data_IF_807576610740
#
_entry.id   IF_807576610740
#
_cell.length_a   1.000
_cell.length_b   1.000
_cell.length_c   1.000
_cell.angle_alpha   90.00
_cell.angle_beta   90.00
_cell.angle_gamma   90.00
#
_symmetry.space_group_name_H-M   'P 1'
#
loop_
_entity.id
_entity.type
_entity.pdbx_description
1 polymer ?
#
# COMPACT_ATOMS: atom_id res chain seq x y z
N UNK A 1 55.52 59.30 34.17
CA UNK A 1 54.57 58.46 35.09
C UNK A 1 53.27 57.76 34.08
N UNK A 2 53.39 57.02 33.32
CA UNK A 2 52.48 56.41 32.78
C UNK A 2 51.39 55.81 33.58
N UNK A 3 50.28 56.44 33.56
CA UNK A 3 49.04 56.31 34.00
C UNK A 3 48.31 54.95 33.55
N UNK A 4 48.17 53.49 34.28
CA UNK A 4 47.40 52.13 33.74
C UNK A 4 46.23 52.85 33.96
N UNK A 5 45.08 52.61 33.39
CA UNK A 5 43.79 52.79 33.37
C UNK A 5 44.14 50.98 33.45
N UNK A 6 42.90 50.66 34.80
CA UNK A 6 42.51 49.35 34.87
C UNK A 6 41.05 49.06 33.72
N UNK A 7 41.42 48.44 33.20
CA UNK A 7 40.38 47.56 31.89
C UNK A 7 39.63 47.23 32.85
N UNK A 8 38.36 47.43 33.60
CA UNK A 8 37.46 46.85 33.84
C UNK A 8 36.73 45.40 32.36
N UNK A 9 36.93 44.20 32.47
CA UNK A 9 36.18 43.50 31.46
C UNK A 9 34.75 43.75 32.65
N UNK A 10 34.02 44.04 32.40
CA UNK A 10 32.04 44.00 32.81
C UNK A 10 32.19 42.34 31.48
N UNK A 11 32.37 41.76 32.10
CA UNK A 11 31.88 40.19 31.39
C UNK A 11 30.73 39.91 31.44
N UNK A 12 29.28 40.55 31.43
CA UNK A 12 28.26 40.16 31.50
C UNK A 12 28.17 38.82 31.10
N UNK A 13 28.19 37.66 32.35
CA UNK A 13 27.66 36.46 32.17
C UNK A 13 26.02 36.07 32.29
N UNK A 14 25.54 36.48 31.26
CA UNK A 14 24.07 35.58 30.59
C UNK A 14 24.03 34.86 31.46
N UNK A 15 23.74 34.20 32.98
CA UNK A 15 23.42 32.97 33.49
C UNK A 15 22.04 33.48 32.75
N UNK A 16 21.71 32.29 32.09
CA UNK A 16 20.81 31.26 31.74
C UNK A 16 20.14 31.23 32.65
N UNK A 17 18.36 31.29 33.53
CA UNK A 17 17.27 30.95 34.07
C UNK A 17 18.22 29.39 34.48
N UNK A 18 18.49 29.45 36.68
CA UNK A 18 18.41 27.96 36.77
C UNK A 18 17.72 27.67 38.13
N UNK A 19 17.02 27.20 37.20
CA UNK A 19 15.44 26.49 38.41
C UNK A 19 16.46 25.29 39.44
N UNK A 20 16.09 25.47 40.43
CA UNK A 20 16.10 24.20 41.56
C UNK A 20 14.65 23.60 42.17
N UNK A 21 14.36 22.52 41.46
CA UNK A 21 13.08 22.14 42.00
C UNK A 21 13.26 21.13 43.21
N UNK A 22 12.92 20.51 43.99
CA UNK A 22 12.85 20.13 45.13
C UNK A 22 11.55 19.02 45.29
N UNK A 23 11.23 17.97 45.18
CA UNK A 23 10.17 17.63 45.45
C UNK A 23 10.05 17.18 47.15
N UNK A 24 9.15 17.70 47.76
CA UNK A 24 8.79 17.62 48.87
C UNK A 24 7.64 16.42 49.39
N UNK A 25 7.02 16.30 48.32
CA UNK A 25 5.82 15.25 48.78
C UNK A 25 5.24 14.81 47.37
N UNK A 26 4.48 13.42 47.23
CA UNK A 26 3.44 13.06 46.18
C UNK A 26 2.88 12.30 46.99
N UNK A 27 1.89 12.16 46.48
CA UNK A 27 0.38 11.44 46.44
C UNK A 27 -0.51 10.72 45.67
N UNK A 28 -0.50 9.51 45.42
CA UNK A 28 -1.02 8.86 44.41
C UNK A 28 -2.36 8.46 44.99
N UNK A 29 -3.68 9.44 44.35
CA UNK A 29 -5.27 8.58 45.06
C UNK A 29 -5.82 7.10 43.96
N UNK A 30 -6.23 6.88 44.75
CA UNK A 30 -7.20 5.48 44.24
C UNK A 30 -7.58 5.77 42.68
N UNK A 31 -7.92 6.99 42.26
CA UNK A 31 -8.89 7.31 41.16
C UNK A 31 -7.42 7.30 40.01
N UNK A 32 -6.56 7.41 40.32
CA UNK A 32 -5.14 7.53 39.48
C UNK A 32 -4.79 8.63 39.20
N UNK A 33 -4.84 10.06 40.20
CA UNK A 33 -4.18 11.04 40.33
C UNK A 33 -2.93 11.41 41.09
N UNK A 34 -2.21 11.79 40.27
CA UNK A 34 -0.94 12.37 41.26
C UNK A 34 -0.58 13.33 41.26
N UNK A 35 -0.68 13.85 42.68
CA UNK A 35 -0.54 14.94 42.92
C UNK A 35 0.83 15.41 43.66
N UNK A 36 1.90 16.33 43.39
CA UNK A 36 2.80 16.36 43.85
C UNK A 36 3.04 18.02 44.66
N UNK A 37 3.61 17.76 45.40
CA UNK A 37 4.19 18.91 46.25
C UNK A 37 5.75 19.37 45.86
N UNK A 38 6.01 20.41 45.18
CA UNK A 38 7.55 20.85 45.18
C UNK A 38 7.70 22.56 45.81
N UNK A 39 8.88 22.75 45.43
CA UNK A 39 9.40 23.70 46.10
C UNK A 39 10.50 24.00 45.09
N UNK A 40 10.08 25.29 44.69
CA UNK A 40 10.78 25.63 43.00
C UNK A 40 11.18 26.99 43.18
N UNK A 41 12.62 27.49 43.15
CA UNK A 41 13.47 28.75 43.17
C UNK A 41 14.25 29.07 41.80
N UNK A 42 13.69 30.20 41.76
CA UNK A 42 14.50 30.71 40.39
C UNK A 42 15.67 31.58 40.74
N UNK A 43 16.91 30.89 40.49
CA UNK A 43 18.14 31.33 40.86
C UNK A 43 19.25 32.69 39.87
N UNK A 44 18.55 32.26 38.65
CA UNK A 44 18.49 33.19 37.49
C UNK A 44 18.07 34.73 37.26
N UNK A 45 17.67 35.37 36.12
CA UNK A 45 16.72 36.35 35.69
C UNK A 45 15.57 35.81 36.06
N UNK A 46 14.49 36.49 35.62
CA UNK A 46 13.02 36.36 35.88
C UNK A 46 12.80 35.77 34.60
N UNK A 47 12.24 34.87 35.06
CA UNK A 47 11.82 33.79 33.41
C UNK A 47 10.21 33.36 33.61
N UNK A 48 9.82 33.63 31.87
CA UNK A 48 8.49 33.15 31.50
C UNK A 48 8.63 31.74 31.39
N UNK A 49 7.50 31.14 32.21
CA UNK A 49 7.65 29.63 32.07
C UNK A 49 6.37 29.31 31.59
N UNK A 50 6.27 28.46 30.68
CA UNK A 50 4.82 27.68 29.64
C UNK A 50 4.68 26.65 30.90
N UNK A 51 3.17 27.03 31.45
CA UNK A 51 2.09 26.34 32.40
C UNK A 51 0.60 26.14 32.03
N UNK A 52 0.81 25.71 30.97
CA UNK A 52 -1.06 25.86 30.84
C UNK A 52 -1.46 24.43 30.88
N UNK A 53 -2.54 24.04 31.57
CA UNK A 53 -3.26 23.43 32.31
C UNK A 53 -4.90 23.71 31.29
N UNK A 54 -5.74 22.38 30.40
CA UNK A 54 -6.70 22.27 30.28
C UNK A 54 -6.74 22.00 28.82
N UNK A 55 -8.24 21.78 28.12
CA UNK A 55 -8.56 21.06 26.99
C UNK A 55 -8.51 21.42 25.48
N UNK A 56 -8.18 23.03 26.05
CA UNK A 56 -7.51 23.85 24.60
C UNK A 56 -6.31 24.00 23.90
N UNK A 57 -5.47 23.67 24.67
CA UNK A 57 -3.88 23.65 24.55
C UNK A 57 -3.03 22.50 23.29
N UNK A 58 -3.90 21.69 22.58
CA UNK A 58 -3.05 20.62 21.29
C UNK A 58 -1.85 21.51 20.69
N UNK A 59 -2.52 22.49 20.23
CA UNK A 59 -1.00 23.08 19.11
C UNK A 59 0.12 23.24 19.83
N UNK A 60 -0.04 23.85 20.94
CA UNK A 60 1.69 23.91 21.62
C UNK A 60 2.42 22.65 22.61
N UNK A 61 1.62 21.62 22.62
CA UNK A 61 2.53 20.41 23.00
C UNK A 61 3.59 20.20 23.47
N UNK A 62 4.27 20.88 21.80
CA UNK A 62 6.00 20.40 21.69
C UNK A 62 6.81 21.50 23.16
N UNK A 63 6.25 22.59 23.13
CA UNK A 63 7.34 23.32 23.58
C UNK A 63 6.99 23.30 25.08
N UNK A 64 5.28 22.76 25.35
CA UNK A 64 5.23 22.75 27.22
C UNK A 64 6.38 21.05 27.77
N UNK A 65 5.95 20.24 26.87
CA UNK A 65 7.16 18.74 27.07
C UNK A 65 8.43 19.48 27.76
N UNK A 66 8.87 20.43 27.41
CA UNK A 66 10.43 21.06 28.30
C UNK A 66 10.19 21.42 28.90
N UNK A 67 8.95 22.37 29.98
CA UNK A 67 8.97 22.55 31.55
C UNK A 67 8.10 21.72 32.81
N UNK A 68 7.30 20.85 32.11
CA UNK A 68 6.37 19.97 33.16
C UNK A 68 5.48 18.78 32.25
N UNK A 69 6.09 17.60 32.45
CA UNK A 69 5.14 16.54 31.90
C UNK A 69 5.75 15.35 33.10
N UNK A 70 4.60 14.05 32.78
CA UNK A 70 4.78 12.92 33.43
C UNK A 70 4.65 12.16 32.37
N UNK A 71 5.32 11.43 32.56
CA UNK A 71 5.61 10.16 31.31
C UNK A 71 5.42 8.49 31.98
N UNK A 72 5.18 7.64 31.36
CA UNK A 72 4.89 6.66 31.96
C UNK A 72 4.76 5.27 30.66
N UNK A 73 5.25 3.94 30.92
CA UNK A 73 4.81 2.72 30.24
C UNK A 73 3.20 2.42 30.34
N UNK A 74 2.60 2.04 28.95
CA UNK A 74 2.01 1.76 29.39
C UNK A 74 1.93 -0.08 29.01
N UNK A 75 1.51 -0.67 29.93
CA UNK A 75 2.00 -1.87 30.07
C UNK A 75 0.52 -2.59 29.35
N UNK A 76 -0.37 -2.33 29.51
CA UNK A 76 -1.23 -3.45 29.42
C UNK A 76 -1.87 -3.11 27.48
N UNK A 77 -1.35 -1.99 26.97
CA UNK A 77 -1.39 -1.88 25.34
C UNK A 77 -0.09 -1.95 24.76
N UNK A 78 0.83 -1.44 24.39
CA UNK A 78 1.97 -1.23 23.52
C UNK A 78 3.49 -1.25 23.96
N UNK A 79 3.45 -1.44 25.58
CA UNK A 79 4.22 -0.92 26.18
C UNK A 79 5.27 0.26 25.73
N UNK A 80 4.43 1.44 25.16
CA UNK A 80 5.30 2.37 24.48
C UNK A 80 4.84 3.42 26.07
N UNK A 81 5.80 4.55 25.81
CA UNK A 81 5.69 5.61 26.49
C UNK A 81 5.23 6.92 26.52
N UNK A 82 3.68 6.82 27.05
CA UNK A 82 2.84 7.96 26.87
C UNK A 82 3.47 9.32 27.93
N UNK A 83 3.10 10.38 27.39
CA UNK A 83 3.08 11.69 28.18
C UNK A 83 2.07 12.03 28.46
N UNK A 84 1.61 13.34 29.44
CA UNK A 84 0.74 13.62 30.15
C UNK A 84 1.17 14.89 31.07
N UNK A 85 0.36 16.15 30.37
CA UNK A 85 0.82 17.62 31.51
C UNK A 85 0.05 18.03 32.25
N UNK A 86 0.54 18.42 32.93
CA UNK A 86 -0.77 18.34 34.71
C UNK A 86 -1.92 19.16 34.49
N UNK A 87 -2.59 18.81 34.49
CA UNK A 87 -4.47 19.09 34.87
C UNK A 87 -4.29 20.15 35.95
N UNK A 88 -3.89 20.51 36.84
CA UNK A 88 -4.03 21.88 37.38
C UNK A 88 -2.18 22.00 38.40
N UNK A 89 -2.10 23.53 38.28
CA UNK A 89 -0.56 23.90 39.07
C UNK A 89 -1.26 24.60 40.21
N UNK A 90 -0.97 24.64 41.15
CA UNK A 90 -1.50 26.00 42.06
C UNK A 90 -0.45 26.30 42.96
N UNK A 91 -0.09 27.68 43.02
CA UNK A 91 1.33 28.00 43.91
C UNK A 91 0.51 28.55 45.48
N UNK A 92 0.87 28.09 46.36
CA UNK A 92 1.34 28.69 47.73
C UNK A 92 1.94 29.89 47.94
N UNK A 93 1.25 31.26 48.14
CA UNK A 93 1.34 32.53 48.58
C UNK A 93 1.86 32.36 50.02
N UNK A 94 2.62 34.24 49.87
CA UNK A 94 3.34 34.22 50.97
C UNK A 94 1.76 34.45 52.45
N UNK A 95 0.45 34.28 52.57
CA UNK A 95 -0.21 34.37 53.19
C UNK A 95 -0.58 32.55 53.18
N UNK A 96 -0.05 31.46 52.99
CA UNK A 96 -0.49 30.31 53.15
C UNK A 96 -2.18 30.10 52.76
N UNK A 97 -2.28 30.96 51.20
CA UNK A 97 -3.16 30.76 50.22
C UNK A 97 -3.17 30.10 49.21
N UNK A 98 -3.98 29.47 48.31
CA UNK A 98 -3.79 28.70 47.37
C UNK A 98 -4.26 29.43 46.17
N UNK A 99 -3.67 30.10 45.42
CA UNK A 99 -4.42 30.44 43.77
C UNK A 99 -3.82 29.43 42.95
N UNK A 100 -4.69 29.31 41.95
CA UNK A 100 -4.47 28.35 40.69
C UNK A 100 -3.70 29.35 39.73
N UNK A 101 -2.91 28.66 38.79
CA UNK A 101 -2.35 29.38 37.27
C UNK A 101 -3.02 29.07 36.32
N UNK A 102 -3.75 29.92 36.51
CA UNK A 102 -5.07 30.15 35.71
C UNK A 102 -4.58 30.64 33.73
N UNK A 103 -3.42 31.39 33.82
CA UNK A 103 -2.60 32.10 32.63
C UNK A 103 -1.87 30.39 32.36
N UNK A 104 -1.65 30.44 30.49
CA UNK A 104 -0.88 29.90 29.95
C UNK A 104 0.64 29.93 30.02
N UNK A 105 0.78 31.22 30.62
CA UNK A 105 2.07 32.06 30.57
C UNK A 105 2.38 31.98 32.60
N UNK A 106 3.38 31.83 33.65
CA UNK A 106 3.63 31.93 34.73
C UNK A 106 5.07 33.17 34.41
N UNK A 107 4.78 33.65 35.25
CA UNK A 107 6.26 34.52 35.40
C UNK A 107 7.27 34.58 36.44
N UNK A 108 7.81 33.31 36.57
CA UNK A 108 8.87 33.15 37.82
C UNK A 108 10.09 34.30 38.14
N UNK A 109 9.74 35.12 38.73
CA UNK A 109 10.67 36.28 39.18
C UNK A 109 11.92 35.54 40.02
N UNK A 110 12.71 35.87 40.01
CA UNK A 110 14.14 35.68 40.69
C UNK A 110 13.88 35.45 42.29
N UNK A 111 14.46 34.13 42.96
CA UNK A 111 13.68 34.22 44.45
C UNK A 111 15.45 34.58 45.13
N UNK A 112 16.39 34.25 44.24
CA UNK A 112 17.57 33.95 44.86
C UNK A 112 18.01 32.99 46.14
N UNK A 113 18.91 32.57 46.78
CA UNK A 113 18.90 31.02 47.11
C UNK A 113 18.14 31.01 48.37
N UNK A 114 17.59 31.61 49.29
CA UNK A 114 16.77 31.92 50.27
C UNK A 114 15.50 32.03 50.41
N UNK A 115 14.56 32.17 49.50
CA UNK A 115 13.07 32.45 48.85
C UNK A 115 13.10 31.15 47.80
N UNK A 116 11.53 31.34 47.30
CA UNK A 116 10.69 29.95 47.15
C UNK A 116 9.73 30.07 46.62
N UNK A 117 9.02 29.15 45.76
CA UNK A 117 7.76 28.69 45.76
C UNK A 117 7.41 27.09 45.79
N UNK A 118 6.23 27.10 46.69
CA UNK A 118 5.76 25.46 46.86
C UNK A 118 4.91 25.58 45.81
N UNK A 119 4.68 24.87 44.98
CA UNK A 119 3.77 24.66 43.97
C UNK A 119 3.08 23.10 43.93
N UNK A 120 1.69 23.24 44.04
CA UNK A 120 0.94 21.97 44.04
C UNK A 120 0.38 21.45 42.43
N UNK A 121 1.06 20.39 41.94
CA UNK A 121 0.62 20.31 40.62
C UNK A 121 0.04 18.60 40.67
N UNK A 122 -0.77 18.37 40.05
CA UNK A 122 -1.78 17.72 39.70
C UNK A 122 -1.75 17.30 38.29
N UNK A 123 -1.60 15.89 38.23
CA UNK A 123 -1.87 15.26 37.29
C UNK A 123 -2.91 13.88 37.02
N UNK A 124 -3.88 14.09 36.33
CA UNK A 124 -5.13 13.29 36.81
C UNK A 124 -5.39 12.41 35.41
N UNK A 125 -6.47 11.07 35.56
CA UNK A 125 -6.62 10.17 34.65
C UNK A 125 -5.16 9.39 34.58
N UNK A 126 -4.56 8.99 35.45
CA UNK A 126 -3.29 8.10 35.15
C UNK A 126 -3.49 6.80 35.42
N UNK A 127 -3.29 5.90 34.29
CA UNK A 127 -3.98 4.79 34.18
C UNK A 127 -3.14 3.41 35.54
N UNK A 128 -3.93 3.01 36.18
CA UNK A 128 -3.52 2.25 37.17
C UNK A 128 -2.44 0.88 36.53
N UNK A 129 -2.55 1.11 35.58
CA UNK A 129 -1.09 -0.02 35.08
C UNK A 129 0.01 0.92 34.37
N UNK A 130 -0.17 1.89 34.96
CA UNK A 130 0.96 2.81 34.44
C UNK A 130 2.48 1.98 34.67
N UNK A 131 3.52 1.78 34.39
CA UNK A 131 4.59 1.54 34.32
C UNK A 131 5.87 2.52 34.44
N UNK A 132 6.73 2.47 35.03
CA UNK A 132 7.68 3.51 35.45
C UNK A 132 7.47 4.41 35.26
N UNK A 133 6.32 5.41 35.76
CA UNK A 133 5.87 6.70 36.12
C UNK A 133 7.23 7.63 36.56
N UNK A 134 7.12 8.85 35.89
CA UNK A 134 8.18 9.29 35.71
C UNK A 134 8.02 11.09 35.57
N UNK A 135 7.86 12.00 36.48
CA UNK A 135 7.70 13.45 36.58
C UNK A 135 9.32 14.35 36.57
N UNK A 136 8.83 15.20 35.00
CA UNK A 136 10.04 16.20 34.99
C UNK A 136 9.25 17.51 34.84
N UNK A 137 9.70 18.22 36.26
CA UNK A 137 9.58 19.80 36.20
C UNK A 137 10.65 20.45 36.21
N UNK A 138 10.97 21.77 35.20
CA UNK A 138 12.01 22.61 34.96
C UNK A 138 13.29 21.72 34.71
N UNK A 139 13.45 20.38 34.14
CA UNK A 139 14.29 19.77 33.92
C UNK A 139 14.45 18.60 35.34
N UNK A 140 13.97 18.60 35.86
CA UNK A 140 14.33 17.97 36.89
C UNK A 140 13.33 16.66 37.13
N UNK A 141 13.78 15.54 37.64
CA UNK A 141 13.01 14.47 37.46
C UNK A 141 12.67 13.67 38.98
N UNK A 142 11.81 13.48 39.29
CA UNK A 142 11.20 12.49 40.10
C UNK A 142 10.68 11.10 39.48
N UNK A 143 11.09 9.97 39.76
CA UNK A 143 10.58 9.07 39.69
C UNK A 143 9.86 8.52 40.60
N UNK A 144 8.53 8.05 40.28
CA UNK A 144 7.66 7.20 40.92
C UNK A 144 7.72 5.86 41.25
N UNK A 145 7.73 5.17 40.08
CA UNK A 145 8.29 3.83 40.00
C UNK A 145 7.09 3.48 39.22
N UNK A 146 6.42 2.17 39.49
CA UNK A 146 5.01 1.67 39.03
C UNK A 146 3.55 1.91 39.64
N UNK A 147 2.77 1.84 39.37
CA UNK A 147 1.80 2.38 39.69
C UNK A 147 1.03 0.46 40.71
N UNK A 148 0.20 1.11 41.36
CA UNK A 148 -0.51 -0.31 42.18
C UNK A 148 -0.60 -1.60 41.60
N UNK A 149 -1.37 -1.23 40.39
CA UNK A 149 -1.55 -2.71 39.28
C UNK A 149 -0.84 -3.11 38.50
N UNK A 150 0.26 -2.12 38.22
CA UNK A 150 1.06 -2.25 37.40
C UNK A 150 1.85 -3.69 37.09
N UNK A 151 1.93 -3.95 38.29
CA UNK A 151 3.34 -5.40 38.51
C UNK A 151 2.66 -6.58 38.45
N UNK A 152 1.00 -6.66 39.11
CA UNK A 152 0.11 -7.62 38.84
C UNK A 152 -0.28 -7.91 37.54
N UNK A 153 -0.62 -6.53 36.55
CA UNK A 153 -1.10 -7.11 35.06
C UNK A 153 0.42 -7.31 34.31
N UNK A 154 1.84 -6.87 34.54
CA UNK A 154 3.04 -7.39 34.22
C UNK A 154 2.52 -8.82 34.30
N UNK A 155 2.88 -9.61 35.51
CA UNK A 155 2.79 -10.49 35.94
C UNK A 155 1.74 -11.42 35.19
N UNK A 156 0.50 -11.08 35.22
CA UNK A 156 -0.52 -11.84 34.35
C UNK A 156 -0.70 -11.50 32.88
N UNK A 157 0.41 -10.42 32.04
CA UNK A 157 0.51 -10.52 30.50
C UNK A 157 1.19 -11.67 30.47
N UNK A 158 2.88 -11.81 31.30
CA UNK A 158 3.88 -12.87 31.29
C UNK A 158 2.95 -14.23 30.89
N UNK A 159 2.23 -14.33 31.88
CA UNK A 159 1.18 -15.52 32.29
C UNK A 159 0.48 -15.70 31.37
N UNK A 160 -0.14 -15.05 30.48
CA UNK A 160 -0.96 -15.26 30.00
C UNK A 160 -0.03 -15.29 28.34
N UNK A 161 1.05 -14.66 28.23
CA UNK A 161 2.27 -15.18 27.02
C UNK A 161 3.14 -16.55 26.84
N UNK A 162 2.76 -16.81 28.48
CA UNK A 162 3.52 -17.95 28.42
C UNK A 162 2.40 -19.48 28.46
N UNK A 163 1.16 -19.18 28.75
CA UNK A 163 0.52 -20.44 28.25
C UNK A 163 -0.12 -20.28 27.10
N UNK A 164 -0.23 -19.08 26.53
CA UNK A 164 -0.50 -18.98 24.67
C UNK A 164 0.65 -19.96 23.98
N UNK A 165 1.94 -19.47 24.16
CA UNK A 165 3.60 -19.62 23.85
C UNK A 165 3.39 -21.59 24.26
N UNK A 166 3.16 -22.09 25.41
CA UNK A 166 3.01 -23.42 25.37
C UNK A 166 1.89 -24.64 24.78
N UNK A 167 0.63 -23.59 24.45
CA UNK A 167 -0.10 -23.84 23.81
C UNK A 167 0.23 -24.14 22.43
N UNK A 168 1.07 -22.60 21.89
CA UNK A 168 1.27 -23.21 20.35
C UNK A 168 2.12 -23.55 20.15
N UNK A 169 3.30 -24.33 21.11
CA UNK A 169 4.73 -25.01 21.07
C UNK A 169 4.21 -26.77 21.34
N UNK A 170 2.69 -27.24 22.38
CA UNK A 170 2.39 -28.34 22.22
C UNK A 170 1.59 -28.59 20.81
N UNK A 171 0.57 -27.86 20.87
CA UNK A 171 -0.39 -28.30 19.22
C UNK A 171 0.78 -28.10 18.03
N UNK A 172 1.91 -27.39 17.89
CA UNK A 172 3.00 -27.40 16.90
C UNK A 172 3.48 -29.26 16.91
N UNK A 173 4.05 -29.32 18.50
CA UNK A 173 4.39 -30.68 18.29
C UNK A 173 3.83 -32.02 18.13
N UNK A 174 2.28 -31.70 18.77
CA UNK A 174 1.51 -32.42 18.42
C UNK A 174 1.18 -33.03 16.89
N UNK A 175 1.35 -31.98 15.66
CA UNK A 175 1.25 -31.85 14.82
C UNK A 175 -0.54 -31.36 14.08
N UNK A 176 -0.86 -30.60 15.32
CA UNK A 176 -2.28 -29.64 15.08
C UNK A 176 -2.55 -28.84 14.87
N UNK A 177 -1.92 -29.00 12.96
CA UNK A 177 -1.11 -27.48 12.33
C UNK A 177 -2.18 -26.40 12.54
N UNK A 178 -3.48 -26.56 12.24
CA UNK A 178 -4.46 -25.88 12.43
C UNK A 178 -4.69 -24.73 13.59
N UNK A 179 -4.61 -25.39 14.62
CA UNK A 179 -4.59 -24.98 15.93
C UNK A 179 -3.42 -24.34 16.30
N UNK A 180 -2.32 -24.75 16.06
CA UNK A 180 -0.93 -24.43 16.13
C UNK A 180 -0.40 -23.38 15.39
N UNK A 181 -1.12 -22.68 13.92
CA UNK A 181 -1.06 -21.34 13.35
C UNK A 181 -2.05 -20.78 14.47
N UNK A 182 -3.02 -20.95 14.77
CA UNK A 182 -3.84 -19.91 15.16
C UNK A 182 -3.52 -19.54 16.81
N UNK A 183 -3.04 -20.44 17.29
CA UNK A 183 -2.25 -20.18 18.02
C UNK A 183 -0.60 -19.44 18.57
N UNK A 184 -0.27 -19.62 17.18
CA UNK A 184 1.14 -18.66 16.82
C UNK A 184 0.64 -17.17 16.62
N UNK A 185 -0.55 -17.31 15.93
CA UNK A 185 -0.90 -15.25 15.71
C UNK A 185 -1.23 -15.13 16.80
N UNK A 186 -1.93 -15.62 17.56
CA UNK A 186 -2.42 -15.15 19.45
C UNK A 186 -0.85 -14.78 19.93
N UNK A 187 -0.10 -15.13 19.70
CA UNK A 187 1.38 -15.28 20.52
C UNK A 187 1.93 -14.09 19.96
N UNK A 188 1.88 -13.76 18.84
CA UNK A 188 2.91 -13.09 17.90
C UNK A 188 1.94 -11.63 18.07
N UNK A 189 0.63 -11.45 18.31
CA UNK A 189 -0.18 -10.36 19.10
C UNK A 189 0.16 -10.49 20.03
N UNK A 190 0.40 -11.32 20.87
CA UNK A 190 1.04 -10.71 22.64
C UNK A 190 2.28 -10.35 22.26
N UNK A 191 3.67 -10.64 21.69
CA UNK A 191 4.54 -10.44 21.89
C UNK A 191 5.31 -10.90 20.21
N UNK A 192 5.34 -9.55 19.21
CA UNK A 192 6.15 -10.24 18.42
C UNK A 192 7.66 -10.59 18.06
N UNK A 193 8.31 -10.27 19.10
CA UNK A 193 9.94 -10.87 19.21
C UNK A 193 9.73 -11.78 19.45
N UNK A 194 8.97 -12.91 19.60
CA UNK A 194 8.89 -14.54 19.82
C UNK A 194 9.01 -15.11 17.95
N UNK A 195 8.64 -14.06 16.88
CA UNK A 195 8.96 -14.44 15.63
C UNK A 195 10.58 -15.03 15.39
N UNK A 196 11.30 -13.94 15.95
CA UNK A 196 13.14 -14.52 15.78
C UNK A 196 13.44 -15.65 16.56
N UNK A 197 12.62 -15.98 17.30
CA UNK A 197 13.11 -17.12 18.36
C UNK A 197 12.44 -18.85 17.54
N UNK A 198 10.95 -18.38 17.29
CA UNK A 198 10.56 -19.71 16.83
C UNK A 198 10.37 -19.72 14.82
N UNK A 199 10.66 -18.85 14.62
CA UNK A 199 10.24 -18.53 13.05
C UNK A 199 10.44 -20.17 12.21
N UNK A 200 11.16 -20.55 12.71
CA UNK A 200 10.80 -22.32 12.10
C UNK A 200 9.61 -22.87 12.07
N UNK A 201 8.71 -23.18 13.35
CA UNK A 201 7.78 -23.83 14.03
C UNK A 201 6.55 -22.38 13.64
N UNK A 202 6.38 -21.60 13.57
CA UNK A 202 5.29 -20.41 13.35
C UNK A 202 5.61 -20.91 11.52
N UNK A 203 6.98 -20.84 11.35
CA UNK A 203 6.49 -21.28 9.01
C UNK A 203 5.98 -22.36 8.95
N UNK A 204 6.60 -23.64 9.74
CA UNK A 204 5.97 -24.70 9.43
C UNK A 204 4.55 -24.57 9.80
N UNK A 205 3.59 -24.26 10.94
CA UNK A 205 2.66 -24.11 11.10
C UNK A 205 1.76 -23.57 10.13
N UNK A 206 2.07 -22.61 9.91
CA UNK A 206 1.59 -21.68 8.89
C UNK A 206 1.57 -22.67 7.56
N UNK A 207 2.67 -22.87 6.78
CA UNK A 207 2.32 -24.13 5.21
C UNK A 207 1.86 -25.36 5.36
N UNK A 208 1.44 -25.84 7.26
CA UNK A 208 1.09 -26.83 6.93
C UNK A 208 -0.90 -26.39 7.05
N UNK A 209 -0.94 -25.26 8.02
CA UNK A 209 -2.41 -24.50 7.92
C UNK A 209 -2.46 -24.61 6.49
N UNK A 210 -1.90 -23.77 5.71
CA UNK A 210 -1.87 -23.69 3.96
C UNK A 210 -2.48 -24.60 3.80
N UNK A 211 -1.75 -25.83 3.39
CA UNK A 211 -2.13 -27.17 3.08
C UNK A 211 -3.57 -27.78 3.69
N UNK A 212 -3.80 -27.94 4.84
CA UNK A 212 -4.95 -28.20 4.91
C UNK A 212 -6.21 -27.30 3.99
N UNK A 213 -6.38 -25.63 4.11
CA UNK A 213 -7.00 -24.74 3.91
C UNK A 213 -7.16 -24.77 2.20
N UNK A 214 -6.31 -25.53 1.41
CA UNK A 214 -5.84 -25.99 0.11
C UNK A 214 -6.29 -26.90 -0.10
N UNK A 215 -6.69 -28.21 0.53
CA UNK A 215 -7.66 -29.57 0.30
C UNK A 215 -8.56 -29.27 0.49
N UNK A 216 -9.30 -27.57 1.53
CA UNK A 216 -10.33 -27.25 1.38
C UNK A 216 -11.04 -26.62 0.57
N UNK A 217 -10.30 -26.24 -0.76
CA UNK A 217 -10.61 -25.21 -1.43
C UNK A 217 -10.65 -24.01 -1.73
N UNK A 218 -9.94 -23.41 -0.13
CA UNK A 218 -10.25 -22.00 0.42
C UNK A 218 -8.51 -21.10 -0.28
N UNK A 219 -8.43 -21.23 -1.34
CA UNK A 219 -7.45 -20.62 -2.02
C UNK A 219 -6.92 -19.51 -1.38
N UNK A 220 -7.45 -18.25 -1.33
CA UNK A 220 -6.96 -17.10 -0.95
C UNK A 220 -6.76 -17.16 0.70
N UNK A 221 -6.90 -18.06 1.36
CA UNK A 221 -6.86 -17.81 2.68
C UNK A 221 -5.39 -18.64 2.96
N UNK A 222 -5.48 -20.11 1.61
CA UNK A 222 -4.16 -20.75 1.83
C UNK A 222 -3.15 -19.72 1.18
N UNK A 223 -3.67 -19.10 0.34
CA UNK A 223 -2.09 -18.28 -0.26
C UNK A 223 -1.73 -17.55 1.03
N UNK A 224 -2.29 -16.58 1.64
CA UNK A 224 -2.19 -16.09 2.80
C UNK A 224 -1.24 -16.84 3.37
N UNK A 225 -1.76 -17.62 3.85
CA UNK A 225 -0.64 -18.45 4.82
C UNK A 225 0.73 -18.85 4.38
N UNK A 226 0.95 -19.22 3.19
CA UNK A 226 2.04 -19.66 2.28
C UNK A 226 2.63 -18.21 2.65
N UNK A 227 2.11 -17.34 2.43
CA UNK A 227 3.34 -15.95 2.29
C UNK A 227 3.79 -15.63 3.60
N UNK A 228 2.38 -15.66 4.44
CA UNK A 228 2.83 -15.10 5.85
C UNK A 228 3.94 -15.43 6.09
N UNK A 229 4.14 -17.51 5.83
CA UNK A 229 5.00 -18.01 6.46
C UNK A 229 6.75 -18.08 5.71
N UNK A 230 6.22 -17.41 4.21
CA UNK A 230 7.72 -17.15 3.68
C UNK A 230 8.03 -16.05 4.25
N UNK A 231 7.57 -15.19 5.24
CA UNK A 231 8.21 -13.69 6.04
C UNK A 231 8.76 -13.93 6.65
N UNK A 232 8.57 -15.18 7.65
CA UNK A 232 8.82 -15.44 8.58
C UNK A 232 9.85 -16.07 8.89
N UNK A 233 9.84 -17.27 7.73
CA UNK A 233 11.31 -17.76 7.90
C UNK A 233 11.41 -18.71 6.15
N UNK A 234 11.86 -17.91 5.16
CA UNK A 234 12.01 -18.63 3.84
C UNK A 234 13.00 -19.98 3.69
N UNK A 235 13.44 -20.30 4.41
CA UNK A 235 14.47 -21.49 4.18
C UNK A 235 13.39 -22.52 4.60
N UNK A 236 12.56 -22.45 5.99
CA UNK A 236 11.56 -23.93 5.83
C UNK A 236 10.29 -23.47 5.08
N UNK A 237 10.03 -22.74 4.55
CA UNK A 237 8.90 -21.97 3.16
C UNK A 237 9.26 -22.83 1.94
N UNK A 238 10.96 -22.83 1.36
CA UNK A 238 11.16 -23.42 0.37
C UNK A 238 11.24 -25.04 0.70
N UNK A 239 11.08 -25.37 1.27
CA UNK A 239 10.99 -26.90 1.57
C UNK A 239 9.01 -27.31 1.24
N UNK A 240 8.29 -26.73 1.18
CA UNK A 240 6.85 -26.60 0.97
C UNK A 240 6.69 -25.74 -0.38
N UNK A 241 7.60 -25.26 -1.27
CA UNK A 241 7.52 -24.72 -2.54
C UNK A 241 6.87 -25.39 -3.86
N UNK A 242 7.02 -26.65 -3.91
CA UNK A 242 5.86 -27.21 -4.82
C UNK A 242 4.74 -27.40 -4.24
N UNK A 243 4.28 -27.61 -3.25
CA UNK A 243 2.87 -27.43 -2.52
C UNK A 243 2.20 -25.86 -2.58
N UNK A 244 3.16 -24.94 -2.48
CA UNK A 244 2.73 -23.56 -2.80
C UNK A 244 2.43 -23.12 -4.68
N UNK A 245 3.32 -23.64 -5.31
CA UNK A 245 3.11 -23.86 -6.74
C UNK A 245 1.94 -24.48 -7.11
N UNK A 246 1.36 -25.97 -7.02
CA UNK A 246 0.46 -26.34 -6.63
C UNK A 246 -1.06 -25.53 -6.66
N UNK A 247 -0.63 -25.18 -5.37
CA UNK A 247 -2.06 -24.06 -5.00
C UNK A 247 -1.89 -22.99 -6.13
N UNK A 248 -1.13 -22.05 -6.41
CA UNK A 248 -1.24 -21.08 -7.60
C UNK A 248 -1.27 -21.51 -8.85
N UNK A 249 -1.12 -22.97 -9.30
CA UNK A 249 -1.91 -23.34 -10.74
C UNK A 249 -2.91 -23.66 -9.96
N UNK A 250 -3.67 -24.17 -9.06
CA UNK A 250 -5.28 -24.42 -9.50
C UNK A 250 -6.26 -23.31 -9.08
N UNK A 251 -5.28 -22.12 -8.26
CA UNK A 251 -6.05 -20.84 -8.00
C UNK A 251 -6.45 -20.14 -9.07
N UNK A 252 -5.32 -20.12 -10.34
CA UNK A 252 -5.31 -19.67 -11.64
C UNK A 252 -5.67 -19.84 -12.54
N UNK A 253 -5.85 -21.49 -12.59
CA UNK A 253 -7.10 -22.19 -13.43
C UNK A 253 -8.65 -21.78 -13.18
N UNK A 254 -8.94 -21.81 -11.76
CA UNK A 254 -10.28 -20.65 -11.48
C UNK A 254 -10.46 -19.63 -11.38
N UNK A 255 -9.62 -18.70 -11.21
CA UNK A 255 -9.44 -17.23 -11.77
C UNK A 255 -9.89 -17.02 -13.16
N UNK A 256 -9.16 -18.28 -14.68
CA UNK A 256 -9.55 -18.13 -15.71
C UNK A 256 -10.53 -18.54 -16.23
N UNK A 257 -11.31 -19.37 -15.64
CA UNK A 257 -12.47 -20.02 -16.06
C UNK A 257 -13.67 -19.05 -14.97
N UNK A 258 -13.28 -18.32 -14.14
CA UNK A 258 -14.35 -17.28 -13.53
C UNK A 258 -14.13 -15.71 -14.23
N UNK A 259 -13.20 -15.90 -15.94
CA UNK A 259 -13.06 -14.98 -16.43
C UNK A 259 -12.06 -13.70 -16.03
N UNK A 260 -11.53 -14.10 -14.76
CA UNK A 260 -11.05 -13.25 -13.52
C UNK A 260 -9.18 -13.36 -14.81
N UNK A 261 -9.18 -12.51 -15.68
CA UNK A 261 -8.01 -13.10 -16.18
C UNK A 261 -6.46 -12.64 -15.99
N UNK A 262 -6.31 -11.24 -15.28
CA UNK A 262 -5.35 -10.88 -14.84
C UNK A 262 -4.78 -11.62 -13.63
N UNK A 263 -5.66 -11.75 -12.73
CA UNK A 263 -5.44 -12.90 -11.15
C UNK A 263 -4.95 -14.35 -11.79
N UNK A 264 -5.56 -14.68 -12.24
CA UNK A 264 -5.56 -15.96 -12.78
C UNK A 264 -4.43 -15.94 -14.01
N UNK A 265 -3.26 -15.42 -14.65
CA UNK A 265 -2.49 -15.00 -15.52
C UNK A 265 -1.11 -14.98 -14.28
N UNK A 266 -1.67 -13.81 -13.58
CA UNK A 266 -0.76 -13.47 -12.72
C UNK A 266 -0.21 -14.75 -11.35
N UNK A 267 -1.13 -15.79 -11.34
CA UNK A 267 -1.25 -16.81 -10.59
C UNK A 267 -0.28 -17.68 -10.80
N UNK A 268 -0.53 -18.52 -12.53
CA UNK A 268 -0.11 -19.32 -13.53
C UNK A 268 1.36 -18.81 -13.18
N UNK A 269 1.43 -17.59 -13.77
CA UNK A 269 3.06 -17.37 -13.83
C UNK A 269 4.03 -17.27 -12.32
N UNK A 270 3.18 -16.75 -11.29
CA UNK A 270 4.04 -17.37 -9.99
C UNK A 270 4.03 -18.90 -9.87
N UNK A 271 3.17 -19.67 -10.31
CA UNK A 271 3.39 -21.22 -9.93
C UNK A 271 4.62 -21.75 -11.00
N UNK A 272 4.57 -20.88 -12.16
CA UNK A 272 6.01 -21.42 -13.42
C UNK A 272 7.41 -20.79 -12.40
N UNK A 273 7.32 -19.92 -11.82
CA UNK A 273 8.55 -19.38 -10.93
C UNK A 273 9.06 -20.45 -9.73
N UNK A 274 7.78 -20.89 -9.39
CA UNK A 274 7.85 -21.73 -8.00
C UNK A 274 8.63 -23.12 -8.66
N UNK A 275 7.83 -23.88 -9.48
CA UNK A 275 8.02 -25.37 -9.70
C UNK A 275 8.04 -25.26 -11.62
N UNK A 276 9.19 -26.15 -11.52
CA UNK A 276 9.24 -26.80 -12.99
C UNK A 276 7.82 -27.73 -13.66
N UNK A 277 7.25 -28.56 -12.55
CA UNK A 277 6.30 -29.05 -12.91
C UNK A 277 5.49 -28.59 -13.84
N UNK A 278 5.22 -27.41 -13.59
CA UNK A 278 3.86 -27.10 -14.28
C UNK A 278 3.93 -26.70 -15.46
N UNK A 279 5.41 -26.11 -15.77
CA UNK A 279 6.23 -25.37 -17.02
C UNK A 279 5.08 -25.58 -17.85
N UNK A 280 5.28 -27.00 -18.66
CA UNK A 280 4.97 -26.98 -19.91
C UNK A 280 3.11 -27.29 -19.75
N UNK A 281 2.50 -27.21 -19.01
CA UNK A 281 0.98 -26.90 -18.95
C UNK A 281 -0.11 -25.42 -18.82
N UNK A 282 1.46 -24.90 -18.47
CA UNK A 282 1.34 -23.31 -18.06
C UNK A 282 1.59 -22.37 -19.36
N UNK A 283 2.77 -23.27 -19.99
CA UNK A 283 2.96 -22.33 -21.18
C UNK A 283 2.12 -22.95 -22.47
N UNK A 284 1.53 -24.41 -22.44
CA UNK A 284 0.39 -24.99 -23.08
C UNK A 284 -0.91 -23.71 -23.03
N UNK A 285 -1.74 -23.68 -21.92
CA UNK A 285 -2.22 -23.13 -21.51
C UNK A 285 -2.42 -21.63 -21.60
N UNK A 286 -1.26 -20.97 -21.67
CA UNK A 286 -0.87 -19.16 -21.99
C UNK A 286 -0.87 -19.27 -23.51
N UNK A 287 -0.10 -20.36 -23.91
CA UNK A 287 -0.09 -20.39 -25.73
C UNK A 287 -1.00 -20.14 -26.58
N UNK A 288 -2.42 -21.27 -25.77
CA UNK A 288 -3.84 -21.63 -25.98
C UNK A 288 -4.04 -20.01 -26.11
N UNK A 289 -4.37 -19.24 -24.79
CA UNK A 289 -4.43 -17.96 -24.78
C UNK A 289 -4.31 -17.09 -25.90
N UNK A 290 -3.25 -16.98 -26.30
CA UNK A 290 -2.26 -16.22 -27.20
C UNK A 290 -2.78 -17.18 -28.29
N UNK A 291 -3.12 -18.12 -29.03
CA UNK A 291 -3.52 -18.43 -29.88
C UNK A 291 -4.68 -18.12 -30.94
N UNK A 292 -5.77 -18.41 -29.32
CA UNK A 292 -7.31 -17.50 -29.77
C UNK A 292 -6.82 -15.87 -29.83
N UNK A 293 -6.01 -15.25 -29.36
CA UNK A 293 -5.78 -14.12 -29.77
C UNK A 293 -5.13 -13.77 -31.63
N UNK A 294 -4.37 -14.77 -31.85
CA UNK A 294 -3.87 -14.23 -32.71
C UNK A 294 -5.02 -15.47 -34.35
N UNK A 295 -5.71 -16.17 -33.58
CA UNK A 295 -6.93 -16.94 -34.94
C UNK A 295 -7.79 -15.37 -34.30
N UNK A 296 -7.91 -14.64 -33.81
CA UNK A 296 -8.93 -13.69 -33.31
C UNK A 296 -8.79 -12.61 -34.42
N UNK A 297 -7.10 -12.40 -34.30
CA UNK A 297 -6.11 -10.90 -35.02
C UNK A 297 -6.49 -11.40 -36.47
N UNK A 298 -6.24 -12.76 -36.96
CA UNK A 298 -6.19 -13.44 -38.44
C UNK A 298 -8.07 -13.09 -38.98
N UNK A 299 -9.03 -13.34 -38.25
CA UNK A 299 -10.22 -13.31 -38.31
C UNK A 299 -11.24 -11.91 -38.21
N UNK A 300 -10.12 -10.74 -38.14
CA UNK A 300 -9.94 -9.58 -37.84
C UNK A 300 -9.58 -8.72 -39.29
N UNK A 301 -8.68 -9.12 -40.20
CA UNK A 301 -8.93 -9.19 -41.47
C UNK A 301 -9.95 -8.95 -42.52
N UNK A 302 -10.92 -9.82 -42.10
CA UNK A 302 -12.13 -10.20 -42.43
C UNK A 302 -13.30 -9.34 -41.13
N UNK A 303 -13.18 -7.70 -41.48
CA UNK A 303 -14.15 -7.06 -40.90
C UNK A 303 -15.23 -7.69 -40.38
N UNK A 304 -15.94 -7.97 -38.66
CA UNK A 304 -16.84 -8.66 -38.45
C UNK A 304 -17.12 -10.11 -38.31
N UNK A 305 -15.93 -10.71 -38.50
CA UNK A 305 -16.13 -11.93 -38.65
C UNK A 305 -15.39 -12.40 -37.35
N UNK A 306 -14.29 -11.86 -37.16
CA UNK A 306 -13.87 -12.42 -35.40
C UNK A 306 -14.63 -11.73 -34.56
N UNK A 307 -15.45 -10.99 -34.75
CA UNK A 307 -16.56 -10.24 -33.66
C UNK A 307 -17.59 -11.76 -33.82
N UNK A 308 -17.76 -12.30 -34.48
CA UNK A 308 -19.47 -12.95 -35.02
C UNK A 308 -18.63 -14.36 -34.10
N UNK A 309 -17.44 -14.70 -34.42
CA UNK A 309 -16.91 -15.81 -33.74
C UNK A 309 -16.74 -15.52 -32.43
N UNK A 310 -16.55 -14.29 -31.72
CA UNK A 310 -16.05 -14.23 -30.35
C UNK A 310 -17.12 -13.70 -29.79
N UNK A 311 -18.72 -13.87 -30.35
CA UNK A 311 -19.96 -13.60 -29.39
C UNK A 311 -20.26 -12.20 -28.26
N UNK A 312 -19.42 -11.32 -28.36
CA UNK A 312 -19.51 -10.44 -27.70
C UNK A 312 -20.86 -9.40 -28.15
N UNK A 313 -20.98 -8.98 -29.66
CA UNK A 313 -21.81 -7.97 -29.82
C UNK A 313 -22.05 -8.01 -31.13
N UNK A 314 -23.01 -9.22 -31.65
CA UNK A 314 -23.38 -10.06 -32.83
C UNK A 314 -24.02 -8.86 -33.95
N UNK A 315 -24.49 -7.75 -33.15
CA UNK A 315 -25.31 -6.47 -34.37
C UNK A 315 -24.27 -5.70 -35.24
N UNK A 316 -23.43 -5.34 -33.93
CA UNK A 316 -21.89 -4.83 -34.73
C UNK A 316 -21.62 -5.31 -36.04
N UNK A 317 -21.11 -6.51 -35.21
CA UNK A 317 -20.10 -7.76 -36.06
C UNK A 317 -21.01 -7.92 -37.41
N UNK A 318 -21.96 -8.27 -37.45
CA UNK A 318 -22.75 -8.29 -38.73
C UNK A 318 -22.69 -6.80 -39.42
N UNK A 319 -22.96 -5.93 -38.84
CA UNK A 319 -22.79 -4.53 -39.21
C UNK A 319 -21.92 -4.04 -40.13
N UNK A 320 -20.15 -4.72 -39.61
CA UNK A 320 -19.27 -4.50 -40.00
C UNK A 320 -19.03 -5.23 -41.05
N UNK A 321 -19.53 -6.51 -41.11
CA UNK A 321 -19.42 -8.00 -41.84
C UNK A 321 -20.09 -7.41 -43.25
N UNK A 322 -21.37 -6.96 -43.22
CA UNK A 322 -21.83 -6.26 -44.10
C UNK A 322 -21.54 -5.26 -45.30
N UNK A 323 -21.01 -4.22 -44.36
CA UNK A 323 -20.24 -3.51 -44.84
C UNK A 323 -18.87 -3.60 -45.42
N UNK A 324 -18.20 -4.72 -44.95
CA UNK A 324 -17.14 -4.93 -45.62
C UNK A 324 -17.53 -5.98 -47.27
N UNK A 325 -18.51 -6.61 -46.84
CA UNK A 325 -18.88 -7.63 -48.19
C UNK A 325 -19.44 -6.55 -49.37
N UNK A 326 -20.05 -6.05 -48.97
CA UNK A 326 -21.52 -5.04 -49.95
C UNK A 326 -20.14 -4.28 -50.38
N UNK A 327 -18.95 -3.43 -49.70
CA UNK A 327 -18.25 -2.34 -50.50
C UNK A 327 -17.46 -3.39 -50.93
N UNK A 328 -16.95 -4.37 -51.02
CA UNK A 328 -16.03 -5.50 -51.57
C UNK A 328 -16.40 -5.65 -53.03
N UNK A 329 -17.93 -6.20 -52.72
CA UNK A 329 -18.56 -6.52 -54.60
C UNK A 329 -18.84 -5.35 -55.38
N UNK A 330 -19.46 -4.19 -54.67
CA UNK A 330 -19.33 -3.66 -54.76
C UNK A 330 -18.20 -2.28 -55.98
N UNK A 331 -17.14 -2.39 -55.46
CA UNK A 331 -15.83 -1.89 -55.59
C UNK A 331 -15.46 -3.16 -57.31
N UNK A 332 -15.59 -4.39 -56.77
CA UNK A 332 -15.28 -5.24 -57.72
C UNK A 332 -15.89 -5.19 -58.82
N UNK A 333 -17.75 -4.89 -58.82
CA UNK A 333 -18.63 -4.81 -60.00
C UNK A 333 -18.09 -3.28 -60.61
N UNK A 334 -18.03 -2.33 -60.30
CA UNK A 334 -17.78 -1.18 -60.42
C UNK A 334 -16.62 -0.83 -61.48
N UNK A 335 -15.58 -1.61 -60.96
CA UNK A 335 -14.40 -1.87 -61.73
C UNK A 335 -14.59 -2.32 -63.05
N UNK A 336 -15.26 -3.55 -63.26
CA UNK A 336 -15.59 -4.31 -64.08
C UNK A 336 -16.16 -3.34 -65.27
N UNK A 337 -17.41 -2.72 -64.75
CA UNK A 337 -17.97 -1.73 -65.28
C UNK A 337 -16.98 -0.41 -66.25
N UNK A 338 -16.34 -0.11 -65.53
CA UNK A 338 -15.33 0.58 -65.53
C UNK A 338 -14.41 0.60 -66.84
N UNK A 339 -14.07 -0.75 -66.76
CA UNK A 339 -13.22 -1.11 -67.98
C UNK A 339 -13.36 -1.90 -69.15
N UNK A 340 -15.14 -2.52 -68.79
CA UNK A 340 -15.97 -2.56 -69.78
C UNK A 340 -16.21 -1.02 -70.53
N UNK A 341 -16.24 -0.33 -69.71
CA UNK A 341 -16.42 1.31 -70.76
C UNK A 341 -15.22 1.83 -71.42
N UNK A 342 -14.30 1.53 -70.78
CA UNK A 342 -12.97 1.79 -71.29
C UNK A 342 -12.48 0.90 -72.60
N UNK A 343 -12.99 -0.31 -72.72
CA UNK A 343 -12.90 -0.46 -73.99
C UNK A 343 -13.69 -0.43 -74.97
N UNK A 344 -14.67 0.36 -74.67
CA UNK A 344 -16.21 0.85 -75.77
C UNK A 344 -15.52 2.10 -75.95
N UNK A 345 -14.72 2.96 -75.20
CA UNK A 345 -14.36 4.41 -75.85
C UNK A 345 -13.03 4.09 -76.40
N UNK A 346 -12.16 3.02 -76.52
CA UNK A 346 -11.84 2.41 -77.53
C UNK A 346 -11.83 2.38 -78.94
N UNK A 347 -13.38 2.28 -78.44
CA UNK A 347 -13.84 1.73 -79.89
C UNK A 347 -14.30 2.82 -80.27
N UNK A 348 -14.91 3.60 -79.98
CA UNK A 348 -15.89 4.33 -80.25
C UNK A 348 -15.37 5.45 -81.79
N UNK A 349 -16.46 5.57 -82.11
CA UNK A 349 -16.03 6.23 -83.91
C UNK A 349 -16.14 7.58 -84.03
N UNK A 350 -17.35 8.17 -82.65
CA UNK A 350 -17.25 9.63 -82.43
C UNK A 350 -16.90 10.25 -81.53
N UNK A 351 -16.34 11.13 -81.55
CA UNK A 351 -15.59 12.39 -80.61
C UNK A 351 -16.72 11.96 -79.54
N UNK A 352 -17.96 12.95 -79.52
CA UNK A 352 -18.69 12.83 -78.79
C UNK A 352 -19.15 11.45 -77.99
N UNK A 353 -19.60 10.24 -78.44
CA UNK A 353 -19.51 9.07 -77.74
C UNK A 353 -18.38 8.16 -77.71
N UNK A 354 -17.22 9.05 -77.75
CA UNK A 354 -16.04 8.94 -76.94
C UNK A 354 -16.23 9.36 -75.32
N UNK A 355 -16.49 10.88 -75.67
CA UNK A 355 -16.40 11.05 -74.33
C UNK A 355 -17.18 10.87 -73.24
N UNK A 356 -18.49 10.29 -74.34
CA UNK A 356 -19.51 10.03 -73.30
C UNK A 356 -19.52 8.66 -72.23
N UNK A 357 -18.86 7.20 -72.86
CA UNK A 357 -18.06 6.06 -72.60
C UNK A 357 -16.94 6.82 -71.65
N UNK A 358 -15.71 7.75 -71.79
CA UNK A 358 -14.75 8.13 -70.88
C UNK A 358 -15.73 8.29 -69.53
N UNK A 359 -16.48 9.54 -69.66
CA UNK A 359 -17.30 10.39 -68.54
C UNK A 359 -18.02 9.03 -67.62
N UNK A 360 -18.49 7.62 -67.89
CA UNK A 360 -19.18 6.84 -67.60
C UNK A 360 -18.37 5.76 -66.76
N UNK A 361 -16.75 5.67 -67.89
CA UNK A 361 -15.73 4.57 -67.26
C UNK A 361 -14.97 5.57 -65.64
N UNK A 362 -14.84 7.14 -66.32
CA UNK A 362 -13.91 7.78 -64.73
C UNK A 362 -15.02 8.10 -63.78
N UNK A 363 -16.61 8.09 -64.01
CA UNK A 363 -17.55 7.80 -62.62
C UNK A 363 -17.63 6.38 -62.39
N UNK A 364 -17.65 5.46 -62.96
CA UNK A 364 -17.37 4.33 -62.18
C UNK A 364 -15.92 3.83 -61.06
N UNK A 365 -14.86 4.06 -62.12
CA UNK A 365 -13.90 4.26 -61.14
C UNK A 365 -13.52 5.14 -60.19
N UNK A 366 -14.52 6.24 -60.16
CA UNK A 366 -14.40 6.86 -59.08
C UNK A 366 -15.42 6.06 -57.89
N UNK A 367 -16.38 5.32 -58.43
CA UNK A 367 -17.36 5.05 -57.26
C UNK A 367 -16.54 3.47 -56.60
N UNK A 368 -15.55 2.79 -57.43
CA UNK A 368 -14.93 1.96 -57.07
C UNK A 368 -13.96 2.50 -56.08
N UNK A 369 -13.13 3.36 -56.11
CA UNK A 369 -12.41 3.90 -55.43
C UNK A 369 -12.76 4.42 -53.93
N UNK A 370 -14.06 5.01 -54.16
CA UNK A 370 -15.17 5.08 -52.57
C UNK A 370 -15.22 4.20 -52.16
N UNK A 371 -16.35 3.02 -52.54
CA UNK A 371 -16.03 1.59 -52.43
C UNK A 371 -15.03 1.38 -51.40
N UNK A 372 -13.88 0.71 -51.71
CA UNK A 372 -12.43 0.46 -51.84
C UNK A 372 -12.08 1.05 -50.34
N UNK A 373 -12.09 2.81 -50.77
CA UNK A 373 -11.86 3.67 -49.29
C UNK A 373 -12.91 2.85 -47.81
N UNK A 374 -13.81 2.85 -48.27
CA UNK A 374 -14.87 2.21 -47.40
C UNK A 374 -14.44 0.72 -46.74
N UNK A 375 -13.97 -0.22 -47.61
CA UNK A 375 -13.16 -1.63 -47.46
C UNK A 375 -12.14 -1.22 -46.58
N UNK A 376 -10.70 -0.77 -46.65
CA UNK A 376 -9.76 0.13 -45.81
C UNK A 376 -10.34 0.67 -44.51
N UNK A 377 -11.36 1.29 -44.49
CA UNK A 377 -11.75 1.96 -43.48
C UNK A 377 -12.17 0.60 -41.78
N UNK A 378 -12.90 0.43 -43.05
CA UNK A 378 -13.39 -0.74 -41.70
C UNK A 378 -12.81 -2.04 -41.15
N UNK A 379 -12.15 -2.21 -41.98
CA UNK A 379 -10.35 -3.06 -41.53
C UNK A 379 -9.40 -2.40 -40.76
N UNK A 380 -9.34 -1.06 -40.74
CA UNK A 380 -8.13 -0.52 -40.05
C UNK A 380 -9.41 -0.19 -38.91
N UNK A 381 -10.37 -0.09 -39.02
CA UNK A 381 -11.30 0.20 -37.32
C UNK A 381 -11.31 -1.00 -36.85
N UNK A 382 -11.42 -2.19 -37.75
CA UNK A 382 -11.85 -4.05 -36.78
C UNK A 382 -10.76 -4.11 -36.16
N UNK A 383 -9.55 -3.48 -36.77
CA UNK A 383 -8.00 -3.98 -36.14
C UNK A 383 -7.74 -2.90 -34.90
N UNK A 384 -8.17 -1.83 -35.28
CA UNK A 384 -8.06 -0.46 -33.71
C UNK A 384 -8.97 -1.02 -32.81
N UNK A 385 -10.32 -1.65 -32.86
CA UNK A 385 -11.24 -1.91 -31.96
C UNK A 385 -10.89 -3.12 -31.29
N UNK A 386 -10.29 -4.10 -31.91
CA UNK A 386 -9.57 -5.77 -31.47
C UNK A 386 -7.97 -5.56 -30.55
N UNK A 387 -7.28 -4.07 -31.45
CA UNK A 387 -6.21 -3.91 -30.06
C UNK A 387 -6.72 -3.36 -28.86
N UNK A 388 -7.47 -1.98 -29.22
CA UNK A 388 -8.32 -1.08 -27.87
C UNK A 388 -8.48 -2.72 -26.93
N UNK A 389 -9.46 -3.48 -27.10
CA UNK A 389 -9.67 -4.54 -26.47
C UNK A 389 -8.82 -5.93 -26.13
N UNK A 390 -7.68 -5.75 -27.08
CA UNK A 390 -6.95 -6.76 -26.57
C UNK A 390 -5.54 -6.28 -25.88
N UNK A 391 -5.32 -4.71 -25.69
CA UNK A 391 -3.83 -3.92 -25.14
C UNK A 391 -3.74 -4.31 -23.80
N UNK A 392 -4.85 -4.39 -22.81
CA UNK A 392 -4.74 -5.07 -21.51
C UNK A 392 -4.22 -6.31 -21.21
N UNK A 393 -4.42 -7.19 -22.43
CA UNK A 393 -3.88 -8.79 -22.57
C UNK A 393 -2.33 -8.73 -22.67
N UNK A 394 -1.78 -8.08 -23.93
CA UNK A 394 -0.64 -8.15 -24.25
C UNK A 394 0.10 -8.28 -23.49
N UNK A 395 0.20 -6.84 -22.00
CA UNK A 395 1.14 -6.28 -21.00
C UNK A 395 0.83 -7.70 -19.96
N UNK A 396 0.24 -8.71 -19.67
CA UNK A 396 -0.11 -9.42 -18.92
C UNK A 396 0.33 -11.13 -19.55
N UNK A 397 0.79 -11.46 -21.10
CA UNK A 397 1.59 -12.87 -21.30
C UNK A 397 2.91 -12.62 -21.63
N UNK A 398 3.43 -11.47 -21.83
CA UNK A 398 4.95 -11.72 -21.39
C UNK A 398 5.54 -12.72 -20.63
N UNK A 399 5.46 -13.82 -20.61
CA UNK A 399 6.64 -15.00 -19.69
C UNK A 399 7.90 -14.13 -20.28
N UNK A 400 8.56 -13.51 -19.68
CA UNK A 400 10.25 -12.51 -19.74
C UNK A 400 11.22 -13.86 -19.65
N UNK A 401 11.49 -15.05 -20.22
CA UNK A 401 13.14 -15.69 -20.27
C UNK A 401 13.85 -15.07 -20.09
N UNK A 402 14.73 -14.84 -19.11
CA UNK A 402 15.76 -14.31 -19.20
C UNK A 402 16.17 -12.53 -19.70
N UNK A 403 17.19 -11.73 -18.73
CA UNK A 403 17.61 -10.50 -18.94
C UNK A 403 18.74 -10.57 -20.35
N UNK A 404 18.65 -10.43 -21.13
CA UNK A 404 19.70 -10.23 -22.04
C UNK A 404 19.37 -9.32 -23.81
N UNK A 405 18.20 -8.17 -23.37
CA UNK A 405 18.73 -7.14 -24.67
C UNK A 405 17.85 -6.12 -24.12
N UNK A 406 18.94 -4.64 -24.72
CA UNK A 406 18.61 -3.36 -24.59
C UNK A 406 17.70 -3.37 -26.05
N UNK A 407 16.50 -2.31 -25.61
CA UNK A 407 15.85 -1.25 -26.45
C UNK A 407 15.33 -1.71 -27.99
N UNK A 408 13.77 -1.62 -27.06
CA UNK A 408 12.47 -1.07 -28.10
C UNK A 408 11.53 -0.38 -27.23
N UNK A 409 11.11 0.64 -27.17
CA UNK A 409 10.79 1.67 -26.73
C UNK A 409 9.22 1.33 -26.51
N UNK A 410 8.65 1.76 -24.78
CA UNK A 410 7.76 0.82 -23.95
C UNK A 410 5.91 1.06 -24.50
N UNK A 411 6.07 2.07 -25.42
CA UNK A 411 5.05 2.19 -25.63
C UNK A 411 4.61 2.54 -27.83
N UNK A 412 5.61 2.57 -28.08
CA UNK A 412 5.08 2.80 -30.27
C UNK A 412 4.94 1.55 -30.69
N UNK A 413 3.63 1.16 -31.34
CA UNK A 413 3.69 0.41 -32.34
C UNK A 413 3.65 0.62 -33.51
N UNK A 414 4.19 0.35 -34.32
CA UNK A 414 4.52 0.83 -35.92
C UNK A 414 3.29 -0.63 -36.75
N UNK A 415 1.64 -0.46 -37.16
CA UNK A 415 1.44 -1.02 -37.87
C UNK A 415 1.89 -0.74 -39.59
N UNK A 416 2.62 -1.02 -39.92
CA UNK A 416 3.11 -1.37 -41.64
C UNK A 416 2.21 -2.43 -42.34
N UNK A 417 1.20 -2.09 -42.78
CA UNK A 417 0.25 -3.07 -44.22
C UNK A 417 0.73 -2.21 -45.23
N UNK A 418 1.44 -3.03 -45.89
CA UNK A 418 1.85 -3.09 -47.33
C UNK A 418 0.70 -3.60 -48.12
N UNK A 419 -0.09 -3.12 -49.13
CA UNK A 419 -0.84 -3.38 -49.73
C UNK A 419 -0.66 -3.28 -50.98
N UNK A 420 0.19 -4.43 -51.55
CA UNK A 420 0.69 -4.13 -53.36
C UNK A 420 -0.78 -4.70 -54.57
N UNK A 421 -1.42 -3.66 -54.48
CA UNK A 421 -2.30 -3.22 -55.24
C UNK A 421 -2.02 -3.61 -56.62
N UNK A 422 -1.84 -4.84 -57.60
CA UNK A 422 -1.68 -4.81 -58.52
C UNK A 422 -2.44 -3.94 -59.98
N UNK A 423 -1.31 -2.85 -60.05
CA UNK A 423 -2.18 -2.18 -61.78
C UNK A 423 -1.43 -2.82 -63.10
#
# INVERSE_FOLDING_TARGET
MKKLFPLFFLVSINLFAQFKITFTDHLITNDGNIILTVFAQNLGNDQEIWAVYGPNFYDRFKEMQTNFFLSYTDIMNDNRTRERIPSSIIIKTIFDTYISMESPTYYFSSTGLGSGQEWKITFTNIPADAGNVRIVILGSELVIGDMPKAEALRKRKEKILSDALENALETSNNKQWGEAATNWENVIRLNSNVVNRYSDKISSSFCEKAKLLFKQNSFSEAINYFEKAKEFDQSIFEKYKDDYADLQYIYGEQKLNNSEIDAGVKSLKYSYSLSTVYQTRIENKLNEMKRSQFTSISLSLIPGLSQLVLQKNTTKSLLLFGAFGVSSILTLSNKIKADNYYDEYLKATTPQDAKAKYELADQQIKEAGLYLGIVIATVVYSIVDQYANTSSYNSLFEITPNLTSTQLGQNDYVLSLSIKIPF
#
